data_IF_953236950697
#
_entry.id   IF_953236950697
#
_cell.length_a   1.000
_cell.length_b   1.000
_cell.length_c   1.000
_cell.angle_alpha   90.00
_cell.angle_beta   90.00
_cell.angle_gamma   90.00
#
_symmetry.space_group_name_H-M   'P 1'
#
loop_
_entity.id
_entity.type
_entity.pdbx_description
1 polymer ?
#
# COMPACT_ATOMS: atom_id res chain seq x y z
N UNK A 1 -61.33 30.51 1.70
CA UNK A 1 -61.57 32.42 1.79
C UNK A 1 -60.07 32.62 1.13
N UNK A 2 -59.81 32.60 -0.29
CA UNK A 2 -60.26 33.97 -0.80
C UNK A 2 -59.17 35.22 -0.59
N UNK A 3 -58.16 35.34 -1.58
CA UNK A 3 -58.64 35.89 -2.87
C UNK A 3 -57.63 36.13 -3.72
N UNK A 4 -57.52 35.76 -5.28
CA UNK A 4 -56.39 36.24 -6.26
C UNK A 4 -56.59 38.13 -6.25
N UNK A 5 -55.49 38.54 -7.16
CA UNK A 5 -55.01 39.01 -7.50
C UNK A 5 -54.39 39.73 -8.92
N UNK A 6 -54.30 39.23 -9.94
CA UNK A 6 -53.81 39.31 -11.15
C UNK A 6 -54.24 41.12 -11.31
N UNK A 7 -53.40 41.56 -12.48
CA UNK A 7 -53.46 42.69 -12.83
C UNK A 7 -52.21 42.80 -14.26
N UNK A 8 -52.85 42.96 -15.44
CA UNK A 8 -52.42 43.07 -16.90
C UNK A 8 -51.39 44.63 -16.92
N UNK A 9 -50.44 44.28 -18.00
CA UNK A 9 -50.37 45.42 -18.75
C UNK A 9 -48.73 45.03 -19.43
N UNK A 10 -49.08 44.37 -21.16
CA UNK A 10 -48.76 45.20 -22.04
C UNK A 10 -47.39 45.69 -22.15
N UNK A 11 -46.61 45.47 -23.35
CA UNK A 11 -46.34 44.93 -24.78
C UNK A 11 -44.82 45.95 -25.25
N UNK A 12 -44.09 44.89 -25.52
CA UNK A 12 -43.80 45.58 -26.99
C UNK A 12 -42.69 44.22 -27.65
N UNK A 13 -42.75 43.73 -28.76
CA UNK A 13 -42.24 42.36 -29.10
C UNK A 13 -41.27 42.99 -30.64
N UNK A 14 -40.19 43.17 -30.50
CA UNK A 14 -39.18 43.14 -31.50
C UNK A 14 -38.70 41.92 -31.61
N UNK A 15 -39.28 41.81 -33.20
CA UNK A 15 -38.39 40.49 -33.77
C UNK A 15 -36.98 40.75 -34.31
N UNK A 16 -35.92 40.01 -33.73
CA UNK A 16 -34.77 40.05 -34.84
C UNK A 16 -34.47 38.39 -34.49
N UNK A 17 -34.55 37.88 -36.02
CA UNK A 17 -33.93 36.44 -36.35
C UNK A 17 -31.91 36.33 -35.59
N UNK A 18 -31.74 35.79 -35.57
CA UNK A 18 -30.15 35.90 -35.61
C UNK A 18 -29.22 34.23 -34.94
N UNK A 19 -29.82 33.31 -36.08
CA UNK A 19 -28.51 32.48 -35.53
C UNK A 19 -28.55 31.19 -34.42
N UNK A 20 -29.08 30.09 -34.06
CA UNK A 20 -28.66 29.44 -32.96
C UNK A 20 -27.22 28.33 -32.91
N UNK A 21 -26.50 29.24 -32.25
CA UNK A 21 -24.83 27.98 -32.48
C UNK A 21 -25.04 27.35 -31.13
N UNK A 22 -25.20 25.87 -31.70
CA UNK A 22 -25.02 24.95 -30.91
C UNK A 22 -24.21 24.80 -30.19
N UNK A 23 -23.98 24.86 -28.83
CA UNK A 23 -22.50 24.42 -27.62
C UNK A 23 -23.50 23.26 -27.21
N UNK A 24 -22.43 22.06 -27.15
CA UNK A 24 -22.75 20.74 -27.01
C UNK A 24 -22.70 20.72 -24.97
N UNK A 25 -23.79 20.51 -24.96
CA UNK A 25 -24.22 20.48 -23.68
C UNK A 25 -23.07 19.35 -23.02
N UNK A 26 -22.49 19.37 -21.71
CA UNK A 26 -21.37 18.64 -20.82
C UNK A 26 -21.96 17.36 -20.54
N UNK A 27 -21.49 16.48 -20.65
CA UNK A 27 -21.78 15.20 -20.73
C UNK A 27 -21.67 14.74 -18.75
N UNK A 28 -22.92 14.71 -18.48
CA UNK A 28 -22.82 14.84 -16.78
C UNK A 28 -22.26 13.27 -16.37
N UNK A 29 -21.27 12.65 -16.09
CA UNK A 29 -21.08 11.89 -15.74
C UNK A 29 -21.66 11.70 -14.28
N UNK A 30 -22.35 10.33 -14.29
CA UNK A 30 -23.12 10.08 -13.69
C UNK A 30 -22.21 9.53 -12.26
N UNK A 31 -23.20 10.43 -11.13
CA UNK A 31 -22.95 10.83 -10.08
C UNK A 31 -22.07 9.24 -8.63
N UNK A 32 -22.61 8.43 -9.11
CA UNK A 32 -22.49 7.05 -9.21
C UNK A 32 -21.21 6.21 -9.11
N UNK A 33 -20.60 6.41 -10.47
CA UNK A 33 -19.12 6.11 -10.66
C UNK A 33 -18.08 7.01 -9.70
N UNK A 34 -18.19 8.50 -9.84
CA UNK A 34 -17.36 9.23 -8.65
C UNK A 34 -17.42 8.76 -7.34
N UNK A 35 -17.93 8.22 -6.61
CA UNK A 35 -18.07 7.41 -5.20
C UNK A 35 -17.35 6.60 -5.43
N UNK A 36 -17.55 5.51 -6.42
CA UNK A 36 -16.83 3.91 -6.29
C UNK A 36 -15.28 4.67 -6.86
N UNK A 37 -14.87 5.73 -7.35
CA UNK A 37 -13.72 5.83 -7.59
C UNK A 37 -12.92 6.43 -6.06
N UNK A 38 -13.56 7.52 -5.56
CA UNK A 38 -13.18 7.84 -4.56
C UNK A 38 -13.33 6.65 -3.22
N UNK A 39 -13.85 6.24 -3.24
CA UNK A 39 -13.33 4.76 -2.15
C UNK A 39 -12.37 3.69 -2.81
N UNK A 40 -12.28 3.57 -4.12
CA UNK A 40 -11.12 2.86 -4.65
C UNK A 40 -9.62 3.68 -4.01
N UNK A 41 -10.10 5.00 -4.57
CA UNK A 41 -8.56 5.74 -3.98
C UNK A 41 -8.18 6.16 -2.35
N UNK A 42 -9.29 4.92 -1.32
CA UNK A 42 -8.68 5.06 -0.05
C UNK A 42 -7.92 3.93 0.16
N UNK A 43 -7.90 2.86 -0.75
CA UNK A 43 -6.91 2.12 -0.75
C UNK A 43 -5.51 2.24 -1.61
N UNK A 44 -5.32 3.53 -2.34
CA UNK A 44 -4.07 4.01 -2.37
C UNK A 44 -3.70 5.14 -1.77
N UNK A 45 -3.78 5.10 0.18
CA UNK A 45 -3.31 5.87 0.22
C UNK A 45 -1.31 5.56 0.65
N UNK A 46 -1.67 4.08 0.46
CA UNK A 46 -0.16 3.48 0.76
C UNK A 46 1.18 4.45 -0.78
N UNK A 47 0.39 4.36 -1.85
CA UNK A 47 1.06 4.94 -3.32
C UNK A 47 1.85 6.38 -2.49
N UNK A 48 0.62 7.29 -2.07
CA UNK A 48 1.47 8.60 -1.82
C UNK A 48 1.81 8.51 -0.44
N UNK A 49 1.70 7.71 0.80
CA UNK A 49 1.88 8.22 2.01
C UNK A 49 3.30 7.77 2.32
N UNK A 50 3.79 6.38 1.52
CA UNK A 50 5.13 5.87 1.74
C UNK A 50 6.37 6.74 1.33
N UNK A 51 6.04 7.12 0.22
CA UNK A 51 7.54 8.27 -0.67
C UNK A 51 7.27 9.66 -0.16
N UNK A 52 6.53 9.54 0.58
CA UNK A 52 6.22 10.92 1.41
C UNK A 52 6.94 10.96 2.79
N UNK A 53 6.84 9.80 3.11
CA UNK A 53 7.54 9.40 5.00
C UNK A 53 9.08 9.37 4.51
N UNK A 54 9.16 8.70 3.20
CA UNK A 54 10.53 8.54 2.66
C UNK A 54 11.51 9.91 2.60
N UNK A 55 10.36 10.83 1.99
CA UNK A 55 11.27 11.93 1.54
C UNK A 55 11.23 12.88 2.70
N UNK A 56 10.69 12.90 3.78
CA UNK A 56 10.47 13.73 5.06
C UNK A 56 11.73 12.69 5.97
N UNK A 57 12.10 11.68 5.54
CA UNK A 57 13.15 11.24 6.33
C UNK A 57 14.13 11.72 5.99
N UNK A 58 14.38 11.30 4.55
CA UNK A 58 15.74 12.45 4.02
C UNK A 58 16.11 13.45 3.89
N UNK A 59 14.84 14.47 3.94
CA UNK A 59 15.52 15.53 4.34
C UNK A 59 16.00 16.10 5.83
N UNK A 60 15.23 15.09 6.53
CA UNK A 60 15.58 15.07 8.04
C UNK A 60 16.94 14.60 8.33
N UNK A 61 17.56 13.78 7.47
CA UNK A 61 18.81 13.45 7.32
C UNK A 61 19.94 14.10 7.24
N UNK A 62 19.43 14.89 5.83
CA UNK A 62 20.47 15.73 4.80
C UNK A 62 20.21 16.68 5.82
N UNK A 63 19.10 17.37 6.54
CA UNK A 63 19.31 18.62 7.72
C UNK A 63 20.17 18.59 8.91
N UNK A 64 19.88 17.49 9.23
CA UNK A 64 20.48 17.13 10.45
C UNK A 64 22.38 16.74 10.42
N UNK A 65 22.47 16.33 9.07
CA UNK A 65 24.45 16.07 7.95
C UNK A 65 24.53 17.64 8.03
N UNK A 66 24.19 18.33 7.70
CA UNK A 66 24.10 19.60 7.28
C UNK A 66 24.75 20.72 8.94
N UNK A 67 23.69 20.65 9.48
CA UNK A 67 23.27 20.93 10.70
C UNK A 67 24.94 21.24 11.82
N UNK A 68 25.55 19.54 11.46
CA UNK A 68 26.56 18.76 12.50
C UNK A 68 27.72 19.54 11.72
N UNK A 69 27.77 19.46 10.51
CA UNK A 69 29.08 19.76 9.88
C UNK A 69 29.03 21.67 9.60
N UNK A 70 28.08 21.95 9.63
CA UNK A 70 28.23 23.56 9.75
C UNK A 70 28.64 23.94 10.83
N UNK A 71 27.78 23.71 11.95
CA UNK A 71 28.45 23.88 13.35
C UNK A 71 30.10 23.69 14.18
N UNK A 72 30.25 22.53 13.30
CA UNK A 72 32.06 22.37 13.29
C UNK A 72 32.79 23.10 12.65
N UNK A 73 32.31 23.88 11.38
CA UNK A 73 33.24 24.83 11.21
C UNK A 73 32.96 25.91 11.99
N UNK A 74 31.76 26.37 12.23
CA UNK A 74 31.32 27.58 12.97
C UNK A 74 32.10 27.23 14.15
N UNK A 75 32.45 26.55 14.79
CA UNK A 75 33.30 26.51 16.26
C UNK A 75 35.00 26.60 15.66
N UNK A 76 35.23 25.73 14.43
CA UNK A 76 36.39 25.68 13.85
C UNK A 76 36.92 27.28 13.95
N UNK A 77 36.20 28.20 13.20
CA UNK A 77 36.52 29.57 13.06
C UNK A 77 36.81 30.31 13.83
N UNK A 78 35.55 29.88 15.03
CA UNK A 78 35.65 30.45 16.62
C UNK A 78 37.08 30.65 17.36
N UNK A 79 37.63 28.90 16.76
CA UNK A 79 38.87 29.08 17.71
C UNK A 79 39.89 29.68 17.14
N UNK A 80 39.88 30.02 15.98
CA UNK A 80 40.98 30.57 15.27
C UNK A 80 40.87 32.09 14.97
N UNK A 81 39.49 32.81 15.53
CA UNK A 81 39.80 34.25 15.97
C UNK A 81 40.11 34.86 17.30
N UNK A 82 40.11 33.12 18.26
CA UNK A 82 40.15 33.57 19.68
C UNK A 82 41.86 33.54 20.36
N UNK A 83 42.71 32.88 19.59
CA UNK A 83 44.00 32.49 19.40
C UNK A 83 45.34 33.61 19.01
N UNK A 84 46.35 33.42 19.30
CA UNK A 84 47.19 34.05 18.63
C UNK A 84 47.94 32.80 18.28
N UNK A 85 47.75 32.46 17.19
CA UNK A 85 48.18 31.14 16.30
C UNK A 85 49.71 31.76 15.58
N UNK A 86 50.50 30.84 15.57
CA UNK A 86 51.64 31.38 14.55
C UNK A 86 51.12 31.14 13.14
N UNK A 87 51.79 31.57 12.15
CA UNK A 87 51.49 32.13 10.55
C UNK A 87 51.06 30.39 10.06
N UNK A 88 52.18 29.89 10.16
CA UNK A 88 52.11 28.44 9.72
C UNK A 88 50.97 27.42 10.21
N UNK A 89 50.74 27.78 11.15
CA UNK A 89 49.28 27.05 12.02
C UNK A 89 48.09 27.23 11.51
N UNK A 90 48.16 28.87 11.62
CA UNK A 90 46.66 29.45 10.66
C UNK A 90 46.63 29.15 9.59
N UNK A 91 46.92 28.94 8.88
CA UNK A 91 46.99 28.96 7.08
C UNK A 91 47.25 27.14 6.91
N UNK A 92 47.59 26.51 8.01
CA UNK A 92 46.94 24.97 7.67
C UNK A 92 45.64 24.38 8.32
N UNK A 93 45.82 25.33 9.21
CA UNK A 93 43.69 25.45 10.17
C UNK A 93 42.94 25.95 9.04
N UNK A 94 43.27 27.00 7.93
CA UNK A 94 42.29 27.76 7.38
C UNK A 94 42.00 26.64 5.79
N UNK A 95 42.88 25.86 5.57
CA UNK A 95 43.81 24.65 4.47
C UNK A 95 42.32 23.74 4.97
N UNK A 96 42.39 23.04 6.55
CA UNK A 96 41.50 22.09 6.87
C UNK A 96 39.93 22.80 6.76
N UNK A 97 39.78 23.93 7.03
CA UNK A 97 37.99 24.88 7.25
C UNK A 97 37.71 24.65 5.40
N UNK A 98 38.59 24.97 4.41
CA UNK A 98 38.34 25.17 3.39
C UNK A 98 37.69 23.87 2.74
N UNK A 99 38.92 23.09 3.27
CA UNK A 99 38.55 21.51 2.51
C UNK A 99 37.40 20.74 3.20
N UNK A 100 36.80 21.39 4.36
CA UNK A 100 35.62 20.90 4.91
C UNK A 100 34.70 21.55 4.05
N UNK A 101 34.70 22.88 4.31
CA UNK A 101 33.80 23.88 3.21
C UNK A 101 33.54 22.63 2.00
N UNK A 102 34.61 22.51 1.02
CA UNK A 102 34.17 22.15 -0.26
C UNK A 102 33.70 20.50 0.19
N UNK A 103 33.85 20.30 1.08
CA UNK A 103 33.26 18.75 1.51
C UNK A 103 32.02 18.56 1.41
N UNK A 104 31.35 19.79 2.11
CA UNK A 104 29.93 19.85 2.62
C UNK A 104 29.05 20.60 1.47
N UNK A 105 30.05 21.25 0.71
CA UNK A 105 28.99 21.95 -0.64
C UNK A 105 29.01 20.23 -1.63
N UNK A 106 29.66 19.68 -1.75
CA UNK A 106 29.63 18.58 -2.00
C UNK A 106 28.70 17.53 -1.45
N UNK A 107 28.40 17.26 -0.67
CA UNK A 107 27.41 16.11 0.39
C UNK A 107 26.59 16.93 -0.03
N UNK A 108 26.24 18.41 -0.02
CA UNK A 108 24.71 19.42 -0.27
C UNK A 108 24.50 18.94 -1.47
N UNK A 109 25.08 19.32 -2.78
CA UNK A 109 24.84 18.96 -3.89
C UNK A 109 24.17 17.04 -3.90
N UNK A 110 24.76 16.31 -3.46
CA UNK A 110 24.36 14.89 -3.48
C UNK A 110 22.65 15.11 -2.67
N UNK A 111 22.86 15.51 -0.81
CA UNK A 111 21.52 15.48 -0.71
C UNK A 111 20.39 16.00 -1.37
N UNK A 112 20.80 17.15 -2.27
CA UNK A 112 19.65 17.81 -2.84
C UNK A 112 19.44 16.71 -4.17
N UNK A 113 20.02 16.11 -4.51
CA UNK A 113 19.79 15.15 -5.78
C UNK A 113 19.10 14.06 -5.22
N UNK A 114 19.43 13.72 -4.00
CA UNK A 114 17.94 12.63 -3.85
C UNK A 114 17.33 13.16 -3.16
N UNK A 115 17.19 14.50 -2.76
CA UNK A 115 15.83 14.93 -2.08
C UNK A 115 15.09 15.40 -3.26
N UNK A 116 15.71 15.48 -4.22
CA UNK A 116 14.54 16.19 -5.71
C UNK A 116 13.95 14.72 -6.38
N UNK A 117 15.14 13.47 -6.19
CA UNK A 117 14.36 12.22 -6.60
C UNK A 117 13.32 11.92 -5.71
N UNK A 118 13.21 11.95 -4.80
CA UNK A 118 12.20 11.71 -3.59
C UNK A 118 10.74 12.23 -3.88
N UNK A 119 11.29 13.78 -4.43
CA UNK A 119 9.90 14.80 -4.59
C UNK A 119 9.54 14.40 -6.53
N UNK A 120 10.08 14.00 -6.95
CA UNK A 120 9.71 13.67 -8.40
C UNK A 120 8.71 12.46 -8.45
N UNK A 121 9.60 11.82 -7.59
CA UNK A 121 8.72 10.00 -7.12
C UNK A 121 6.99 10.35 -6.05
N UNK A 122 7.33 11.59 -5.74
CA UNK A 122 6.15 11.96 -5.24
C UNK A 122 5.02 12.55 -6.17
N UNK A 123 4.97 13.21 -7.09
CA UNK A 123 5.12 13.74 -8.08
C UNK A 123 4.42 13.06 -9.36
N UNK A 124 5.32 11.81 -9.93
CA UNK A 124 4.89 11.20 -11.06
C UNK A 124 3.37 10.28 -10.08
N UNK A 125 3.49 10.00 -9.16
CA UNK A 125 2.41 9.43 -8.01
C UNK A 125 1.10 10.07 -8.00
N UNK A 126 1.32 11.14 -7.86
CA UNK A 126 -0.02 12.38 -7.92
C UNK A 126 -0.46 12.19 -9.52
N UNK A 127 0.77 12.82 -10.22
CA UNK A 127 0.02 13.08 -11.65
C UNK A 127 -0.33 11.37 -12.31
N UNK A 128 -0.38 9.99 -12.07
CA UNK A 128 -0.90 8.99 -11.92
C UNK A 128 -2.12 8.78 -11.40
N UNK A 129 -2.58 9.50 -10.25
CA UNK A 129 -3.59 9.39 -9.56
C UNK A 129 -4.44 10.30 -10.75
N UNK A 130 -3.76 11.80 -10.97
CA UNK A 130 -4.79 12.51 -11.56
C UNK A 130 -4.98 11.99 -13.25
N UNK A 131 -4.52 11.11 -13.58
CA UNK A 131 -4.57 10.83 -15.30
C UNK A 131 -5.45 9.95 -15.31
N UNK A 132 -6.11 9.33 -14.16
CA UNK A 132 -7.52 8.62 -14.31
C UNK A 132 -8.49 9.25 -15.11
N UNK A 133 -8.88 8.47 -16.14
CA UNK A 133 -9.87 8.79 -17.45
C UNK A 133 -10.51 7.79 -17.72
N UNK A 134 -11.72 8.15 -18.12
CA UNK A 134 -12.92 6.56 -19.10
C UNK A 134 -12.44 6.37 -19.87
N UNK A 135 -11.47 6.95 -20.31
CA UNK A 135 -10.90 6.10 -21.47
C UNK A 135 -10.02 5.48 -21.34
N UNK A 136 -8.94 6.13 -20.77
CA UNK A 136 -7.55 5.11 -20.10
C UNK A 136 -7.84 4.38 -18.94
N UNK A 137 -8.62 4.06 -18.01
CA UNK A 137 -9.36 3.25 -16.87
C UNK A 137 -8.62 2.08 -16.88
N UNK A 138 -8.75 0.82 -18.02
CA UNK A 138 -7.77 -0.60 -18.66
C UNK A 138 -6.20 -0.14 -18.51
N UNK A 139 -5.79 0.79 -18.81
CA UNK A 139 -4.23 1.08 -18.93
C UNK A 139 -3.78 1.02 -17.58
N UNK A 140 -4.58 2.04 -16.73
CA UNK A 140 -4.66 2.28 -15.20
C UNK A 140 -4.41 1.44 -14.41
N UNK A 141 -5.77 0.68 -14.79
CA UNK A 141 -5.63 -0.53 -13.86
C UNK A 141 -4.70 -1.46 -14.26
N UNK A 142 -4.24 -1.83 -15.30
CA UNK A 142 -3.16 -2.47 -15.56
C UNK A 142 -2.05 -2.33 -14.67
N UNK A 143 -1.86 -0.96 -14.72
CA UNK A 143 -0.62 -0.02 -14.09
C UNK A 143 -0.20 -0.32 -12.76
N UNK A 144 -1.67 -0.02 -12.22
CA UNK A 144 -2.40 -0.54 -10.53
C UNK A 144 -2.01 -2.16 -10.81
N UNK A 145 -2.43 -2.75 -10.68
CA UNK A 145 -2.34 -4.24 -10.49
C UNK A 145 -0.75 -4.77 -10.82
N UNK A 146 0.41 -4.23 -11.49
CA UNK A 146 1.82 -4.12 -11.54
C UNK A 146 2.26 -3.58 -10.34
N UNK A 147 1.78 -2.47 -9.73
CA UNK A 147 2.28 -1.94 -8.74
C UNK A 147 2.32 -2.50 -7.53
N UNK A 148 0.58 -3.57 -7.20
CA UNK A 148 0.46 -4.59 -6.41
C UNK A 148 1.00 -5.40 -6.42
N UNK A 149 1.70 -5.99 -7.23
CA UNK A 149 2.44 -7.38 -7.46
C UNK A 149 3.80 -7.38 -7.40
N UNK A 150 4.67 -5.76 -7.48
CA UNK A 150 5.64 -5.78 -7.15
C UNK A 150 5.96 -4.91 -5.59
N UNK A 151 4.67 -4.73 -4.64
CA UNK A 151 4.47 -3.99 -3.54
C UNK A 151 4.53 -5.54 -2.82
N UNK A 152 3.64 -7.17 -3.26
CA UNK A 152 3.54 -8.10 -3.31
C UNK A 152 5.26 -8.94 -3.35
N UNK A 153 5.65 -8.91 -4.17
CA UNK A 153 6.81 -9.18 -4.70
C UNK A 153 7.85 -8.93 -3.33
N UNK A 154 8.07 -7.42 -3.46
CA UNK A 154 9.35 -6.90 -2.10
C UNK A 154 8.84 -7.66 -0.91
N UNK A 155 7.76 -7.81 -0.47
CA UNK A 155 7.18 -8.54 0.78
C UNK A 155 7.86 -9.66 0.99
N UNK A 156 7.63 -10.45 0.16
CA UNK A 156 7.98 -11.80 -0.31
C UNK A 156 9.62 -12.06 -0.22
N UNK A 157 10.32 -11.06 -0.54
CA UNK A 157 11.60 -11.06 -0.75
C UNK A 157 11.67 -11.62 -1.92
N UNK A 158 11.13 -11.20 -2.89
CA UNK A 158 11.42 -11.63 -4.41
C UNK A 158 11.75 -10.13 -5.18
N UNK A 159 13.27 -9.74 -4.79
CA UNK A 159 13.69 -8.41 -5.22
C UNK A 159 13.88 -8.18 -6.68
N UNK A 160 14.70 -9.23 -7.11
CA UNK A 160 15.01 -9.36 -8.42
C UNK A 160 13.81 -9.07 -9.87
N UNK A 161 13.02 -10.38 -8.96
CA UNK A 161 11.85 -10.18 -10.37
C UNK A 161 10.66 -8.74 -9.93
N UNK A 162 10.36 -8.18 -8.57
CA UNK A 162 10.24 -6.87 -8.81
C UNK A 162 10.53 -6.28 -8.86
N UNK A 163 11.94 -5.81 -9.39
CA UNK A 163 12.71 -4.64 -9.85
C UNK A 163 12.90 -4.94 -11.91
N UNK A 164 12.88 -6.05 -12.06
CA UNK A 164 12.71 -6.87 -13.36
C UNK A 164 11.34 -6.28 -14.23
N UNK A 165 10.01 -6.52 -13.31
CA UNK A 165 8.77 -6.08 -14.15
C UNK A 165 8.95 -4.62 -13.80
N UNK A 166 9.40 -4.12 -13.03
CA UNK A 166 9.31 -2.55 -12.71
C UNK A 166 10.13 -1.94 -13.84
N UNK A 167 10.87 -1.98 -13.98
CA UNK A 167 11.49 -1.99 -15.26
C UNK A 167 11.28 -2.07 -16.72
N UNK A 168 10.56 -3.00 -16.73
CA UNK A 168 10.10 -3.74 -18.35
C UNK A 168 8.79 -3.01 -18.23
N UNK A 169 8.02 -2.78 -16.95
CA UNK A 169 6.66 -1.93 -17.43
C UNK A 169 6.92 0.12 -16.98
N UNK A 170 7.96 0.23 -16.82
CA UNK A 170 8.20 1.52 -16.50
C UNK A 170 7.69 2.26 -15.23
N UNK A 171 7.42 1.52 -14.32
CA UNK A 171 6.91 1.91 -13.30
C UNK A 171 7.91 2.03 -12.02
N UNK A 172 9.21 2.57 -12.42
CA UNK A 172 10.21 2.67 -10.61
C UNK A 172 9.61 3.56 -9.89
N UNK A 173 9.07 4.37 -10.82
CA UNK A 173 8.70 5.67 -9.88
C UNK A 173 7.67 5.58 -9.06
N UNK A 174 6.55 4.92 -9.62
CA UNK A 174 5.45 4.71 -8.59
C UNK A 174 5.99 3.13 -7.52
N UNK A 175 6.89 2.66 -7.64
CA UNK A 175 7.27 1.96 -6.73
C UNK A 175 8.50 1.88 -5.55
N UNK A 176 8.25 1.00 -4.19
CA UNK A 176 8.93 1.41 -3.16
C UNK A 176 10.38 0.52 -3.51
N UNK A 177 10.91 0.46 -4.15
CA UNK A 177 12.15 -0.66 -4.47
C UNK A 177 13.30 -0.53 -3.22
N UNK A 178 13.63 0.76 -2.98
CA UNK A 178 14.34 1.55 -2.31
C UNK A 178 14.38 1.04 -0.60
N UNK A 179 13.58 1.20 -0.20
CA UNK A 179 12.66 1.50 1.05
C UNK A 179 12.67 0.35 1.59
N UNK A 180 11.92 -0.90 1.04
CA UNK A 180 11.75 -2.40 1.01
C UNK A 180 13.49 -2.85 1.18
N UNK A 181 14.02 -2.47 0.23
CA UNK A 181 15.77 -3.16 0.51
C UNK A 181 16.32 -2.57 1.33
N UNK A 182 15.96 -0.95 2.10
CA UNK A 182 16.86 -1.00 3.34
C UNK A 182 16.03 -1.97 4.80
N UNK A 183 14.74 -2.45 4.33
CA UNK A 183 13.90 -3.18 5.05
C UNK A 183 14.67 -4.57 5.63
N UNK A 184 15.09 -5.20 4.10
CA UNK A 184 15.96 -6.37 4.12
C UNK A 184 16.93 -6.53 4.44
N UNK A 185 18.03 -5.47 4.78
CA UNK A 185 19.09 -5.50 5.45
C UNK A 185 19.04 -5.69 7.19
N UNK A 186 17.79 -5.04 7.45
CA UNK A 186 17.74 -5.16 8.98
C UNK A 186 17.34 -6.37 9.39
N UNK A 187 16.33 -6.90 8.09
CA UNK A 187 15.44 -8.47 8.45
C UNK A 187 17.04 -9.13 8.41
N UNK A 188 17.10 -9.42 7.42
CA UNK A 188 18.64 -10.20 7.32
C UNK A 188 19.88 -10.21 8.41
N UNK A 189 19.91 -8.96 9.22
CA UNK A 189 20.72 -8.73 9.85
C UNK A 189 20.42 -9.63 11.36
N UNK A 190 18.91 -9.25 11.27
CA UNK A 190 17.64 -10.13 12.50
C UNK A 190 17.95 -11.76 12.54
N UNK A 191 17.48 -12.12 11.00
CA UNK A 191 17.81 -13.66 10.94
C UNK A 191 19.51 -14.15 11.21
N UNK A 192 20.56 -13.27 11.07
CA UNK A 192 21.86 -14.03 11.50
C UNK A 192 22.25 -13.76 12.78
N UNK A 193 21.00 -13.25 13.49
CA UNK A 193 21.49 -12.86 14.84
C UNK A 193 22.28 -11.71 15.43
N UNK A 194 22.08 -10.33 14.14
CA UNK A 194 22.68 -9.40 14.62
C UNK A 194 21.32 -8.24 14.62
N UNK A 195 21.57 -8.03 16.52
CA UNK A 195 20.74 -6.61 16.53
C UNK A 195 21.50 -5.19 15.42
N UNK A 196 22.06 -5.03 15.58
CA UNK A 196 23.13 -3.63 15.01
C UNK A 196 22.41 -2.89 14.02
N UNK A 197 22.00 -3.56 13.27
CA UNK A 197 21.13 -2.56 11.99
C UNK A 197 19.72 -2.20 12.23
N UNK A 198 18.71 -3.17 13.36
CA UNK A 198 17.95 -2.94 14.04
C UNK A 198 18.03 -1.62 14.42
N UNK A 199 19.03 -2.16 15.73
CA UNK A 199 19.29 -0.75 17.18
C UNK A 199 19.65 0.81 15.98
N UNK A 200 20.20 0.54 14.63
CA UNK A 200 20.12 2.14 14.63
C UNK A 200 19.17 1.98 13.48
N UNK A 201 18.26 1.55 13.07
CA UNK A 201 17.05 1.46 12.65
C UNK A 201 15.80 2.54 14.10
N UNK A 202 16.02 2.27 14.75
CA UNK A 202 15.59 2.32 16.33
C UNK A 202 15.86 4.12 16.26
N UNK A 203 17.00 3.80 16.50
CA UNK A 203 17.69 5.06 16.51
C UNK A 203 17.07 6.50 15.76
N UNK A 204 17.12 6.21 13.96
CA UNK A 204 16.92 7.10 13.25
C UNK A 204 15.46 7.77 13.53
N UNK A 205 14.91 6.37 14.06
CA UNK A 205 13.02 6.27 14.40
C UNK A 205 12.43 6.99 15.60
N UNK A 206 13.80 7.25 16.45
CA UNK A 206 13.13 7.01 17.80
C UNK A 206 11.94 7.63 18.26
N UNK A 207 11.93 9.40 17.93
CA UNK A 207 10.74 10.14 18.27
C UNK A 207 9.87 9.44 17.88
N UNK A 208 9.77 8.91 16.48
CA UNK A 208 8.00 8.20 16.13
C UNK A 208 8.02 6.63 16.90
N UNK A 209 8.68 6.13 16.90
CA UNK A 209 8.64 5.17 18.41
C UNK A 209 8.25 5.47 19.47
N UNK A 210 8.44 6.23 20.05
CA UNK A 210 8.25 6.53 21.31
C UNK A 210 7.08 7.25 21.31
N UNK A 211 6.26 7.85 20.25
CA UNK A 211 5.02 8.03 19.96
C UNK A 211 3.85 6.83 19.82
N UNK A 212 4.49 6.14 19.26
CA UNK A 212 3.89 4.67 18.48
C UNK A 212 3.90 4.02 20.33
N UNK A 213 4.62 4.05 21.10
CA UNK A 213 4.69 3.50 22.30
C UNK A 213 5.38 1.98 21.62
N UNK A 214 6.29 2.22 20.98
CA UNK A 214 6.71 0.81 20.18
C UNK A 214 7.62 -0.10 21.44
N UNK A 215 7.71 -1.18 21.70
CA UNK A 215 8.33 -1.68 22.27
C UNK A 215 9.68 -2.68 21.63
N UNK A 216 10.26 -2.35 20.52
CA UNK A 216 10.77 -3.12 19.57
C UNK A 216 11.82 -2.61 20.22
N UNK A 217 12.51 -1.08 20.16
CA UNK A 217 14.15 -1.44 20.56
C UNK A 217 14.45 -2.05 22.34
N UNK A 218 13.10 -1.99 23.32
CA UNK A 218 13.71 -2.78 24.32
C UNK A 218 13.42 -4.21 24.28
N UNK A 219 12.54 -4.67 23.19
CA UNK A 219 12.82 -6.16 23.05
C UNK A 219 14.08 -6.44 22.33
N UNK A 220 14.62 -5.64 21.47
CA UNK A 220 15.98 -6.06 20.71
C UNK A 220 17.56 -5.94 22.08
N UNK A 221 17.33 -5.18 22.89
CA UNK A 221 18.00 -5.20 24.10
C UNK A 221 17.87 -6.04 24.63
N UNK A 222 17.29 -6.89 25.33
CA UNK A 222 16.63 -7.58 25.87
C UNK A 222 17.63 -9.00 24.96
N UNK A 223 17.07 -9.29 24.06
CA UNK A 223 17.49 -10.11 22.91
C UNK A 223 19.51 -10.42 22.92
N UNK A 224 19.87 -9.21 22.57
CA UNK A 224 21.40 -8.60 22.84
C UNK A 224 22.28 -9.38 24.25
N UNK A 225 21.27 -8.85 25.52
CA UNK A 225 21.49 -9.40 26.58
C UNK A 225 21.25 -10.76 26.43
N UNK A 226 20.66 -11.21 26.47
CA UNK A 226 20.04 -13.02 26.03
C UNK A 226 21.67 -14.08 25.38
N UNK A 227 22.08 -12.98 24.36
CA UNK A 227 23.30 -13.65 23.68
C UNK A 227 24.30 -13.70 24.07
N UNK A 228 24.36 -12.44 25.04
CA UNK A 228 25.31 -12.06 26.02
C UNK A 228 25.72 -13.91 27.22
N UNK A 229 24.91 -13.77 27.76
CA UNK A 229 24.13 -15.06 29.00
C UNK A 229 24.75 -15.71 28.20
N UNK A 230 24.28 -16.83 26.80
CA UNK A 230 24.35 -17.72 26.04
C UNK A 230 25.55 -18.33 26.10
N UNK A 231 26.99 -17.43 26.21
CA UNK A 231 28.27 -17.49 25.53
C UNK A 231 29.05 -18.71 26.65
N UNK A 232 28.31 -18.20 28.36
CA UNK A 232 27.99 -19.19 29.37
C UNK A 232 29.50 -19.17 29.93
N UNK A 233 30.74 -17.98 30.25
CA UNK A 233 31.27 -17.55 30.25
C UNK A 233 31.32 -16.64 31.56
N UNK A 234 32.63 -16.72 32.37
CA UNK A 234 32.70 -15.77 33.49
C UNK A 234 32.88 -14.01 32.70
N UNK A 235 33.75 -13.48 32.01
CA UNK A 235 33.69 -12.65 31.03
C UNK A 235 32.10 -12.23 30.59
N UNK A 236 31.57 -13.13 29.95
CA UNK A 236 30.46 -12.49 29.02
C UNK A 236 29.08 -12.05 30.55
N UNK A 237 29.40 -13.09 31.04
CA UNK A 237 28.36 -12.60 32.49
C UNK A 237 28.56 -11.38 32.89
N UNK A 238 30.11 -11.21 33.10
CA UNK A 238 30.18 -9.49 33.77
C UNK A 238 29.74 -8.36 32.39
N UNK A 239 29.86 -9.06 31.32
CA UNK A 239 30.27 -7.74 30.35
C UNK A 239 28.36 -7.82 30.25
N UNK A 240 27.34 -9.20 30.35
CA UNK A 240 26.08 -8.65 30.39
C UNK A 240 25.59 -7.72 31.31
N UNK A 241 26.25 -8.16 32.52
CA UNK A 241 25.68 -7.05 34.01
C UNK A 241 26.17 -5.72 33.79
N UNK A 242 27.16 -5.56 32.87
CA UNK A 242 27.63 -4.04 32.44
C UNK A 242 27.09 -3.61 31.51
N UNK A 243 26.15 -4.01 30.34
CA UNK A 243 25.59 -3.88 29.26
C UNK A 243 23.90 -3.73 29.78
N UNK A 244 23.54 -4.54 30.81
CA UNK A 244 21.91 -4.21 31.13
C UNK A 244 22.14 -2.70 32.43
N UNK A 245 23.02 -2.63 32.78
CA UNK A 245 23.31 -1.36 33.96
C UNK A 245 22.77 0.13 32.44
N UNK A 246 23.61 -0.28 31.27
CA UNK A 246 23.96 0.78 30.63
C UNK A 246 22.41 0.81 29.60
N UNK A 247 22.43 -0.42 29.06
CA UNK A 247 21.07 0.07 28.40
C UNK A 247 19.57 -0.34 28.94
N UNK A 248 19.69 -1.19 29.75
CA UNK A 248 18.17 -1.74 30.19
C UNK A 248 17.83 -0.85 31.60
N UNK A 249 18.54 -0.48 32.63
CA UNK A 249 18.16 -0.06 33.62
C UNK A 249 17.30 1.46 33.65
N UNK A 250 17.14 1.64 32.34
CA UNK A 250 16.13 3.03 32.25
C UNK A 250 14.61 2.15 31.96
N UNK A 251 14.19 1.43 31.65
CA UNK A 251 13.24 0.68 31.27
C UNK A 251 12.43 -0.09 32.55
N UNK A 252 13.60 -0.14 34.00
CA UNK A 252 13.26 -0.67 34.91
C UNK A 252 11.48 -0.03 35.47
N UNK A 253 11.53 1.32 35.21
CA UNK A 253 10.80 2.00 35.75
C UNK A 253 9.02 1.56 35.00
N UNK A 254 9.04 0.83 33.98
CA UNK A 254 8.43 0.70 33.01
C UNK A 254 8.17 -0.94 32.79
N UNK A 255 8.94 -1.30 32.80
CA UNK A 255 8.85 -3.22 32.50
C UNK A 255 9.64 -4.20 33.09
N UNK A 256 9.70 -3.64 34.64
CA UNK A 256 10.41 -4.46 35.64
C UNK A 256 9.74 -5.98 35.59
N UNK A 257 9.12 -6.30 35.35
CA UNK A 257 8.79 -7.94 35.14
C UNK A 257 9.56 -8.62 34.18
N UNK A 258 9.20 -7.67 33.01
CA UNK A 258 10.09 -7.85 31.63
C UNK A 258 11.42 -8.73 31.78
N UNK A 259 11.95 -7.46 32.69
CA UNK A 259 13.63 -7.61 32.96
C UNK A 259 13.87 -8.57 34.16
N UNK A 260 12.90 -8.59 35.60
CA UNK A 260 13.52 -9.22 35.60
C UNK A 260 13.69 -11.01 35.25
N UNK A 261 12.27 -11.20 34.48
CA UNK A 261 12.53 -12.03 34.03
C UNK A 261 13.15 -12.43 32.84
N UNK A 262 14.21 -11.79 32.37
CA UNK A 262 15.18 -11.96 31.02
C UNK A 262 16.40 -11.95 32.31
N UNK A 263 16.45 -11.05 33.26
CA UNK A 263 17.75 -11.36 34.22
C UNK A 263 18.05 -12.50 35.24
N UNK A 264 16.61 -13.53 35.34
CA UNK A 264 17.06 -14.83 35.74
C UNK A 264 17.72 -15.47 34.91
N UNK A 265 18.26 -15.29 33.51
CA UNK A 265 19.15 -16.19 32.49
C UNK A 265 20.52 -16.09 33.37
N UNK A 266 20.79 -15.27 34.11
CA UNK A 266 22.26 -14.97 34.78
C UNK A 266 22.17 -16.41 35.64
N UNK A 267 20.93 -16.73 36.22
CA UNK A 267 21.42 -18.38 37.10
C UNK A 267 20.58 -19.59 36.15
N UNK A 268 19.73 -19.14 35.22
CA UNK A 268 19.57 -19.81 34.15
C UNK A 268 20.13 -20.03 32.94
N UNK A 269 20.91 -21.23 33.02
CA UNK A 269 21.81 -21.19 31.54
C UNK A 269 21.24 -21.69 30.28
N UNK A 270 21.56 -21.93 29.28
CA UNK A 270 21.19 -21.86 28.45
C UNK A 270 20.40 -23.38 27.70
N UNK A 271 21.04 -24.13 28.94
CA UNK A 271 20.37 -25.54 28.61
C UNK A 271 19.91 -25.77 29.52
N UNK A 272 18.87 -24.90 30.15
CA UNK A 272 18.14 -25.48 31.22
C UNK A 272 17.05 -26.06 30.81
N UNK A 273 16.27 -27.05 31.24
CA UNK A 273 15.04 -27.93 31.42
C UNK A 273 13.96 -26.79 31.86
N UNK A 274 14.07 -25.61 32.89
CA UNK A 274 12.75 -24.75 32.94
C UNK A 274 12.30 -24.20 31.55
N UNK A 275 10.98 -24.91 31.27
CA UNK A 275 10.29 -24.13 30.19
C UNK A 275 10.25 -22.78 30.27
N UNK A 276 10.19 -21.88 31.48
CA UNK A 276 9.84 -20.51 31.51
C UNK A 276 11.09 -19.67 30.93
N UNK A 277 12.32 -20.39 31.12
CA UNK A 277 13.54 -19.51 30.79
C UNK A 277 13.95 -20.08 29.46
N UNK A 278 13.89 -21.59 29.46
CA UNK A 278 14.13 -21.96 27.96
C UNK A 278 13.67 -21.48 26.56
N UNK A 279 12.67 -21.25 26.97
CA UNK A 279 11.64 -20.34 25.40
C UNK A 279 12.53 -18.84 24.84
N UNK A 280 13.37 -18.23 25.94
CA UNK A 280 14.27 -17.08 26.01
C UNK A 280 15.44 -17.38 24.93
N UNK A 281 15.89 -18.68 24.96
CA UNK A 281 16.73 -19.29 24.26
C UNK A 281 16.77 -19.62 23.48
N UNK A 282 15.35 -19.51 22.29
CA UNK A 282 15.01 -20.60 21.56
C UNK A 282 15.22 -19.41 20.42
N UNK A 283 15.78 -19.90 18.44
CA UNK A 283 15.91 -19.37 17.16
C UNK A 283 14.65 -19.09 17.39
N UNK A 284 13.36 -19.02 17.76
CA UNK A 284 12.17 -18.43 17.53
C UNK A 284 12.21 -17.16 18.05
N UNK A 285 12.63 -16.72 18.74
CA UNK A 285 12.62 -15.45 19.20
C UNK A 285 13.02 -14.24 18.20
N UNK A 286 14.17 -14.73 17.44
CA UNK A 286 14.87 -14.09 16.29
C UNK A 286 13.43 -13.97 15.27
N UNK A 287 12.85 -15.17 15.07
CA UNK A 287 11.34 -14.71 13.80
C UNK A 287 10.63 -14.03 14.57
N UNK A 288 10.04 -13.69 16.04
CA UNK A 288 9.41 -13.10 16.65
C UNK A 288 9.77 -11.56 16.55
N UNK A 289 11.29 -10.92 16.90
CA UNK A 289 11.93 -9.76 16.18
C UNK A 289 11.46 -9.67 14.99
N UNK A 290 11.94 -10.59 14.15
CA UNK A 290 11.58 -10.21 12.10
C UNK A 290 10.37 -9.31 12.19
N UNK A 291 9.21 -9.95 12.70
CA UNK A 291 7.64 -9.90 12.82
C UNK A 291 7.39 -8.65 13.03
N UNK A 292 7.95 -7.95 14.39
CA UNK A 292 7.80 -6.94 15.50
C UNK A 292 8.66 -6.07 14.71
N UNK A 293 9.68 -5.97 13.87
CA UNK A 293 10.49 -5.20 13.10
C UNK A 293 9.38 -4.80 11.82
N UNK A 294 8.75 -5.57 11.27
CA UNK A 294 7.75 -5.72 9.95
C UNK A 294 6.56 -5.06 10.31
N UNK A 295 6.35 -4.96 11.36
CA UNK A 295 5.15 -4.35 12.11
C UNK A 295 5.42 -2.97 11.83
N UNK A 296 6.10 -2.62 12.92
CA UNK A 296 6.95 -1.45 13.19
C UNK A 296 7.02 -0.79 11.94
N UNK A 297 7.72 -1.37 11.01
CA UNK A 297 7.95 -1.28 9.20
C UNK A 297 6.84 -0.38 9.05
N UNK A 298 5.36 -1.13 8.71
CA UNK A 298 4.41 -1.31 8.14
C UNK A 298 4.06 0.31 8.50
N UNK A 299 3.85 0.12 10.02
CA UNK A 299 3.20 0.94 10.63
C UNK A 299 3.70 2.65 10.59
N UNK A 300 5.12 2.63 10.58
CA UNK A 300 5.74 3.78 10.13
C UNK A 300 5.83 4.10 8.87
N UNK A 301 5.72 3.70 7.77
CA UNK A 301 5.40 3.95 6.55
C UNK A 301 4.21 4.24 5.74
N UNK A 302 3.30 3.88 6.76
CA UNK A 302 1.63 4.07 6.68
C UNK A 302 1.36 2.34 5.78
N UNK A 303 1.42 1.39 5.60
CA UNK A 303 1.59 0.22 4.65
C UNK A 303 1.00 -0.11 5.74
N UNK A 304 -0.26 -0.87 4.76
CA UNK A 304 -0.62 -2.27 5.24
C UNK A 304 0.03 -3.32 5.87
N UNK A 305 -0.23 -4.12 6.56
CA UNK A 305 0.45 -5.12 7.77
C UNK A 305 -0.04 -6.66 6.38
N UNK A 306 -0.98 -7.24 5.53
CA UNK A 306 -1.39 -7.77 4.85
C UNK A 306 -0.82 -7.18 3.51
N UNK A 307 -0.06 -8.02 2.52
CA UNK A 307 -0.23 -7.34 1.38
C UNK A 307 -1.21 -6.91 0.48
N UNK A 308 -1.00 -5.87 -0.47
CA UNK A 308 -2.33 -5.44 -1.20
C UNK A 308 -2.92 -6.85 -1.63
N UNK A 309 -2.04 -7.18 -2.26
CA UNK A 309 -2.59 -8.19 -3.42
C UNK A 309 -3.38 -9.41 -2.59
N UNK A 310 -3.13 -9.07 -1.25
CA UNK A 310 -4.25 -10.37 -0.32
C UNK A 310 -5.67 -9.47 0.06
N UNK A 311 -5.60 -8.45 0.29
CA UNK A 311 -6.82 -7.77 0.47
C UNK A 311 -7.46 -7.29 -1.01
N UNK A 312 -7.20 -7.07 -2.27
CA UNK A 312 -7.54 -7.13 -3.50
C UNK A 312 -8.04 -7.83 -3.62
N UNK A 313 -7.52 -9.43 -3.46
CA UNK A 313 -8.04 -11.12 -3.90
C UNK A 313 -9.31 -10.92 -2.62
N UNK A 314 -9.19 -10.96 -1.76
CA UNK A 314 -9.94 -11.22 -0.82
C UNK A 314 -11.18 -10.50 -0.74
N UNK A 315 -11.31 -9.14 -1.02
CA UNK A 315 -12.15 -8.42 -1.22
C UNK A 315 -13.05 -8.43 -2.54
N UNK A 316 -12.35 -8.78 -3.66
CA UNK A 316 -13.16 -9.61 -4.68
C UNK A 316 -13.19 -10.75 -4.68
N UNK A 317 -13.10 -11.85 -4.31
CA UNK A 317 -13.40 -13.33 -3.59
C UNK A 317 -14.83 -12.64 -2.81
N UNK A 318 -15.02 -12.21 -1.75
CA UNK A 318 -15.89 -11.84 -0.99
C UNK A 318 -17.26 -11.01 -1.48
N UNK A 319 -16.83 -10.06 -2.65
CA UNK A 319 -18.50 -9.81 -3.72
C UNK A 319 -18.45 -11.12 -4.62
N UNK A 320 -17.66 -11.86 -5.34
CA UNK A 320 -18.12 -12.90 -5.74
C UNK A 320 -18.88 -14.01 -5.05
N UNK A 321 -18.87 -14.13 -3.85
CA UNK A 321 -18.62 -15.17 -3.06
C UNK A 321 -20.61 -15.17 -3.02
N UNK A 322 -21.21 -15.98 -3.49
CA UNK A 322 -22.84 -16.10 -3.25
C UNK A 322 -22.81 -17.67 -3.14
N UNK A 323 -24.04 -17.88 -1.80
CA UNK A 323 -24.40 -19.41 -1.75
C UNK A 323 -24.33 -20.47 -2.57
N UNK A 324 -25.21 -19.79 -4.09
CA UNK A 324 -25.28 -20.72 -5.38
C UNK A 324 -24.20 -20.88 -6.19
N UNK A 325 -22.48 -20.20 -5.89
CA UNK A 325 -21.83 -20.16 -6.71
C UNK A 325 -20.70 -21.32 -6.39
N UNK A 326 -21.39 -22.43 -5.72
CA UNK A 326 -20.80 -23.82 -5.36
C UNK A 326 -21.50 -25.03 -6.43
N UNK A 327 -22.28 -24.49 -6.82
CA UNK A 327 -23.41 -26.04 -7.22
C UNK A 327 -22.52 -26.10 -8.68
N UNK A 328 -22.92 -27.47 -9.42
CA UNK A 328 -22.52 -27.67 -10.77
C UNK A 328 -23.24 -27.10 -12.15
N UNK A 329 -22.91 -26.42 -12.35
CA UNK A 329 -23.43 -25.69 -13.55
C UNK A 329 -22.79 -24.37 -13.51
N UNK A 330 -22.05 -23.53 -13.11
CA UNK A 330 -21.50 -22.06 -12.50
C UNK A 330 -20.86 -21.98 -14.09
N UNK A 331 -20.79 -20.98 -14.62
CA UNK A 331 -20.39 -20.66 -15.99
C UNK A 331 -18.66 -20.30 -15.90
N UNK A 332 -17.93 -20.52 -16.61
CA UNK A 332 -16.44 -20.56 -17.02
C UNK A 332 -16.07 -19.38 -16.34
N UNK A 333 -17.01 -18.18 -16.73
CA UNK A 333 -16.61 -16.82 -16.64
C UNK A 333 -16.39 -16.44 -14.76
N UNK A 334 -16.65 -17.21 -14.01
CA UNK A 334 -16.88 -17.26 -12.56
C UNK A 334 -15.53 -17.82 -11.91
N UNK A 335 -15.06 -16.48 -11.12
CA UNK A 335 -13.84 -17.22 -10.62
C UNK A 335 -13.48 -18.44 -10.03
N UNK A 336 -14.50 -18.42 -8.93
CA UNK A 336 -14.79 -19.80 -8.22
C UNK A 336 -15.30 -20.80 -8.50
N UNK A 337 -15.69 -20.97 -10.13
CA UNK A 337 -15.61 -22.36 -10.42
C UNK A 337 -13.99 -22.88 -10.78
N UNK A 338 -13.27 -22.06 -10.28
CA UNK A 338 -11.85 -22.71 -10.06
C UNK A 338 -11.33 -22.92 -8.36
N UNK A 339 -11.03 -24.55 -8.59
CA UNK A 339 -10.85 -24.82 -6.68
C UNK A 339 -10.10 -23.99 -5.95
N UNK A 340 -8.73 -23.26 -6.88
CA UNK A 340 -7.78 -22.70 -5.90
C UNK A 340 -8.43 -21.63 -5.30
N UNK A 341 -9.19 -21.12 -6.19
CA UNK A 341 -10.07 -19.62 -5.90
C UNK A 341 -11.12 -19.76 -5.12
N UNK A 342 -11.48 -21.07 -5.08
CA UNK A 342 -13.14 -21.69 -3.55
C UNK A 342 -11.85 -22.01 -2.55
N UNK A 343 -11.44 -22.55 -2.29
CA UNK A 343 -10.36 -22.91 -1.43
C UNK A 343 -9.89 -21.51 -0.24
N UNK A 344 -9.59 -20.51 -1.37
CA UNK A 344 -9.13 -18.99 -1.03
C UNK A 344 -10.52 -18.51 -0.38
N UNK A 345 -11.56 -18.45 -0.76
CA UNK A 345 -12.33 -18.17 -1.29
C UNK A 345 -13.50 -18.41 0.22
N UNK A 346 -13.12 -19.90 0.88
CA UNK A 346 -13.90 -20.60 1.98
C UNK A 346 -13.80 -19.82 3.34
N UNK A 347 -13.11 -18.99 3.93
CA UNK A 347 -13.14 -18.23 5.63
C UNK A 347 -13.55 -17.00 5.25
N UNK A 348 -14.05 -16.45 3.61
CA UNK A 348 -14.82 -15.43 3.66
C UNK A 348 -16.24 -15.18 3.84
N UNK A 349 -16.61 -14.22 4.22
CA UNK A 349 -17.91 -14.11 4.10
C UNK A 349 -18.52 -14.13 2.91
N UNK A 350 -20.14 -14.25 3.15
CA UNK A 350 -20.96 -14.18 1.31
C UNK A 350 -21.08 -12.79 1.48
N UNK A 351 -21.46 -12.61 -0.07
CA UNK A 351 -21.78 -11.09 -0.46
C UNK A 351 -23.40 -11.19 -0.19
N UNK A 352 -23.78 -9.77 0.40
CA UNK A 352 -25.24 -9.30 0.51
C UNK A 352 -25.73 -8.75 -0.56
N UNK A 353 -26.38 -9.54 -1.33
CA UNK A 353 -27.19 -8.87 -2.27
C UNK A 353 -28.41 -8.41 -2.21
N UNK A 354 -28.93 -7.47 -2.05
CA UNK A 354 -30.21 -6.32 -1.96
C UNK A 354 -30.82 -6.39 -3.03
N UNK A 355 -30.16 -6.53 -4.32
CA UNK A 355 -30.98 -6.50 -5.41
C UNK A 355 -30.28 -7.23 -6.72
N UNK A 356 -31.04 -8.20 -7.60
CA UNK A 356 -30.24 -8.65 -8.10
C UNK A 356 -30.93 -8.45 -9.75
N UNK A 357 -29.65 -8.43 -10.97
CA UNK A 357 -30.06 -7.62 -12.05
C UNK A 357 -29.58 -8.71 -13.28
N UNK A 358 -30.80 -9.16 -13.90
CA UNK A 358 -30.91 -9.85 -15.14
C UNK A 358 -29.54 -9.44 -15.97
N UNK A 359 -28.47 -10.22 -16.64
CA UNK A 359 -27.53 -9.76 -17.76
C UNK A 359 -27.58 -10.85 -18.95
N UNK A 360 -28.15 -10.58 -19.76
CA UNK A 360 -27.92 -11.65 -21.29
C UNK A 360 -26.93 -12.23 -21.68
N UNK A 361 -26.93 -13.77 -21.52
CA UNK A 361 -26.39 -14.52 -22.08
C UNK A 361 -25.23 -14.24 -23.34
N UNK A 362 -26.25 -13.61 -24.20
CA UNK A 362 -25.62 -13.05 -25.56
C UNK A 362 -25.13 -11.89 -25.26
N UNK A 363 -25.61 -10.60 -25.62
CA UNK A 363 -25.01 -9.26 -25.73
C UNK A 363 -24.13 -8.81 -24.27
N UNK A 364 -24.09 -10.11 -23.16
CA UNK A 364 -23.90 -9.37 -21.88
C UNK A 364 -24.07 -7.78 -21.73
N UNK A 365 -25.34 -7.39 -22.12
CA UNK A 365 -26.12 -6.14 -21.49
C UNK A 365 -27.02 -6.36 -20.29
N UNK A 366 -26.99 -5.57 -19.39
CA UNK A 366 -28.00 -5.50 -18.36
C UNK A 366 -29.59 -5.77 -19.65
N UNK A 367 -30.74 -6.78 -18.90
CA UNK A 367 -31.73 -6.78 -19.07
C UNK A 367 -32.64 -6.30 -18.15
N UNK A 368 -33.27 -4.83 -18.37
CA UNK A 368 -34.19 -3.89 -17.88
C UNK A 368 -35.26 -3.21 -18.87
N UNK A 369 -35.94 -1.80 -18.52
CA UNK A 369 -37.09 -1.71 -19.22
C UNK A 369 -36.56 -1.43 -20.74
N UNK A 370 -35.22 -1.07 -20.98
CA UNK A 370 -35.26 -0.55 -22.02
C UNK A 370 -34.61 -1.67 -23.02
N UNK A 371 -34.03 -3.36 -22.32
CA UNK A 371 -33.57 -3.89 -22.61
C UNK A 371 -34.30 -5.44 -22.35
N UNK A 372 -35.79 -5.44 -22.41
CA UNK A 372 -36.46 -6.40 -21.79
C UNK A 372 -35.94 -7.82 -21.35
N UNK A 373 -36.08 -8.82 -20.71
CA UNK A 373 -36.44 -10.50 -20.85
C UNK A 373 -37.10 -11.03 -21.78
N UNK A 374 -36.85 -11.62 -22.85
CA UNK A 374 -37.29 -12.58 -23.68
C UNK A 374 -37.20 -13.91 -23.33
N UNK A 375 -37.75 -14.89 -23.12
CA UNK A 375 -37.89 -15.96 -22.53
C UNK A 375 -38.73 -17.45 -23.93
N UNK A 376 -37.58 -18.04 -24.36
CA UNK A 376 -37.38 -18.95 -25.88
C UNK A 376 -38.70 -20.10 -25.33
N UNK A 377 -39.69 -20.73 -26.17
CA UNK A 377 -40.13 -22.20 -26.04
C UNK A 377 -39.76 -22.91 -24.99
N UNK A 378 -38.09 -23.58 -24.96
CA UNK A 378 -37.48 -24.09 -24.16
C UNK A 378 -37.30 -23.33 -22.55
N UNK A 379 -37.70 -22.17 -22.10
CA UNK A 379 -37.78 -21.67 -20.93
C UNK A 379 -36.14 -20.76 -20.43
N UNK A 380 -35.62 -20.63 -21.88
CA UNK A 380 -34.65 -20.07 -21.76
C UNK A 380 -34.55 -18.53 -21.96
N UNK A 381 -33.61 -17.75 -21.35
CA UNK A 381 -34.09 -16.08 -21.36
C UNK A 381 -32.96 -15.29 -21.70
N UNK A 382 -32.94 -14.35 -22.48
CA UNK A 382 -32.16 -13.81 -23.37
C UNK A 382 -32.89 -12.01 -23.52
N UNK A 383 -32.24 -11.20 -23.80
CA UNK A 383 -32.70 -9.77 -23.99
C UNK A 383 -33.05 -9.68 -25.13
N UNK A 384 -34.39 -8.52 -25.11
CA UNK A 384 -34.83 -8.25 -26.57
C UNK A 384 -33.89 -7.94 -27.76
N UNK A 385 -33.15 -6.70 -27.43
CA UNK A 385 -32.07 -6.37 -28.32
C UNK A 385 -31.26 -7.72 -29.34
N UNK A 386 -30.24 -8.77 -28.09
CA UNK A 386 -29.92 -9.78 -28.50
C UNK A 386 -30.31 -10.50 -29.51
N UNK A 387 -32.28 -10.50 -29.14
CA UNK A 387 -32.66 -11.75 -29.88
C UNK A 387 -33.24 -11.23 -31.09
N UNK A 388 -33.20 -9.84 -31.49
CA UNK A 388 -33.41 -9.31 -32.35
C UNK A 388 -32.67 -9.23 -33.42
N UNK A 389 -30.98 -8.77 -33.11
CA UNK A 389 -30.28 -8.54 -34.06
C UNK A 389 -29.98 -10.29 -34.73
N UNK A 390 -30.43 -11.59 -33.92
CA UNK A 390 -29.95 -12.74 -34.10
C UNK A 390 -31.17 -12.92 -35.45
N UNK A 391 -32.12 -12.27 -35.00
CA UNK A 391 -33.51 -12.57 -35.95
C UNK A 391 -33.22 -12.36 -37.36
N UNK A 392 -32.68 -10.70 -36.99
CA UNK A 392 -32.41 -9.89 -38.35
C UNK A 392 -31.56 -10.76 -39.34
N UNK A 393 -30.52 -11.26 -38.71
CA UNK A 393 -29.34 -12.11 -39.41
C UNK A 393 -29.84 -13.61 -39.89
N UNK A 394 -30.72 -13.81 -39.44
CA UNK A 394 -31.31 -14.98 -39.73
C UNK A 394 -32.48 -15.50 -40.63
N UNK A 395 -33.31 -14.18 -41.08
CA UNK A 395 -34.74 -14.27 -41.46
C UNK A 395 -35.77 -14.72 -40.57
N UNK A 396 -35.63 -13.77 -39.21
CA UNK A 396 -36.93 -13.78 -38.64
C UNK A 396 -36.57 -15.19 -37.73
N UNK A 397 -35.95 -16.05 -37.92
CA UNK A 397 -34.89 -17.50 -36.81
C UNK A 397 -34.24 -17.20 -35.95
N UNK A 398 -34.33 -17.90 -34.76
CA UNK A 398 -33.32 -17.84 -33.53
C UNK A 398 -32.85 -19.03 -33.00
N UNK A 399 -31.75 -19.07 -32.55
CA UNK A 399 -30.90 -20.43 -32.22
C UNK A 399 -30.85 -20.25 -31.27
N UNK A 400 -31.19 -21.14 -29.95
CA UNK A 400 -30.61 -21.02 -28.28
C UNK A 400 -29.19 -21.51 -28.31
N UNK A 401 -28.52 -20.57 -28.12
CA UNK A 401 -27.02 -21.14 -27.80
C UNK A 401 -26.74 -21.96 -26.71
N UNK A 402 -27.42 -22.68 -25.96
CA UNK A 402 -27.17 -23.42 -25.04
C UNK A 402 -27.79 -24.39 -25.16
N UNK A 403 -29.16 -24.85 -26.07
CA UNK A 403 -29.88 -25.97 -26.29
C UNK A 403 -29.74 -26.75 -27.84
N UNK A 404 -29.09 -24.95 -29.19
CA UNK A 404 -29.84 -25.48 -30.36
C UNK A 404 -30.90 -25.18 -30.60
N UNK A 405 -32.00 -25.31 -29.84
CA UNK A 405 -33.52 -25.28 -30.47
C UNK A 405 -33.56 -24.07 -30.98
N UNK A 406 -34.05 -24.43 -32.67
CA UNK A 406 -34.45 -23.48 -33.58
C UNK A 406 -35.70 -22.83 -33.49
N UNK A 407 -35.98 -21.66 -32.90
CA UNK A 407 -37.96 -20.81 -32.88
C UNK A 407 -37.59 -19.68 -33.72
N UNK A 408 -38.94 -19.51 -34.02
CA UNK A 408 -39.44 -18.03 -34.93
C UNK A 408 -39.65 -16.92 -33.75
N UNK A 409 -38.46 -15.61 -34.13
CA UNK A 409 -39.03 -14.47 -33.73
C UNK A 409 -40.30 -14.19 -32.67
N UNK A 410 -41.64 -14.38 -33.47
CA UNK A 410 -42.73 -14.41 -32.96
C UNK A 410 -43.05 -15.52 -31.72
N UNK A 411 -42.87 -16.34 -31.74
CA UNK A 411 -42.82 -17.81 -30.36
C UNK A 411 -41.85 -16.67 -29.35
N UNK A 412 -41.47 -15.53 -29.40
CA UNK A 412 -40.85 -15.96 -27.96
C UNK A 412 -41.94 -14.78 -27.15
N UNK A 413 -41.84 -15.16 -25.58
CA UNK A 413 -42.70 -13.95 -24.61
C UNK A 413 -42.04 -13.48 -23.88
N UNK A 414 -42.61 -12.20 -23.59
CA UNK A 414 -42.08 -11.32 -22.75
C UNK A 414 -41.90 -11.41 -21.23
N UNK A 415 -41.01 -11.47 -20.75
CA UNK A 415 -40.96 -12.30 -19.14
C UNK A 415 -40.83 -10.33 -18.22
N UNK A 416 -41.53 -10.62 -16.94
CA UNK A 416 -42.20 -9.74 -16.21
C UNK A 416 -41.18 -10.11 -14.95
N UNK A 417 -40.24 -9.49 -14.13
CA UNK A 417 -39.46 -9.57 -13.40
C UNK A 417 -40.30 -8.38 -12.31
N UNK A 418 -40.93 -9.64 -11.03
CA UNK A 418 -41.12 -8.16 -9.85
C UNK A 418 -40.64 -8.35 -8.58
#
# INVERSE_FOLDING_TARGET
MEIDSATNGNSDAVMTESTATITPSPVVVPSSRSNQFTESLKLEHQLLRVPFEHYKKTIRTNHRSFEKEVSTIVNGVGELADSDWSKDVTVSRLTSLVTRLQGLKRKLEEGSNVENLQAQRCRARIDHLDSVDVENITEWNNTKLKRILVDYMLRMSYFETATKLSESSNILDLVDIDIFREAKKVIDALKNREVASALAWCADNKTRLKKSKSKFEFQLRLQEFIELVRVDTADSYQKAIQYARKHLASWGATHMNELQHVLATLAFKSTTECLKYKVLFEPQQWNILVDQFKQEFCKLYGMTMEPLLNIYLQAGLSALKTPYGFEEGCTKEDPLSQENFRKLALPLPFSKQHHSKLVCYISKELMDTENPPQVLPNGYVYSTKALKEMAEKNGGTITCPRTGLVCNYTELVKAYIS
#
